data_IF_455931701029
#
_entry.id   IF_455931701029
#
_cell.length_a   1.000
_cell.length_b   1.000
_cell.length_c   1.000
_cell.angle_alpha   90.00
_cell.angle_beta   90.00
_cell.angle_gamma   90.00
#
_symmetry.space_group_name_H-M   'P 1'
#
loop_
_entity.id
_entity.type
_entity.pdbx_description
1 polymer ?
#
# COMPACT_ATOMS: atom_id res chain seq x y z
N UNK A 1 -3.95 19.88 -6.99
CA UNK A 1 -3.41 18.34 -6.92
C UNK A 1 -3.01 17.73 -6.04
N UNK A 2 -1.62 18.56 -5.46
CA UNK A 2 -0.40 18.18 -4.52
C UNK A 2 -1.41 17.42 -3.93
N UNK A 3 -2.74 17.97 -2.77
CA UNK A 3 -3.76 17.40 -2.23
C UNK A 3 -3.90 16.31 -1.93
N UNK A 4 -4.26 15.39 -3.46
CA UNK A 4 -4.64 14.39 -3.84
C UNK A 4 -3.40 13.55 -3.30
N UNK A 5 -2.37 13.90 -3.52
CA UNK A 5 -1.28 13.00 -3.43
C UNK A 5 -0.67 12.64 -2.22
N UNK A 6 -1.13 13.71 -1.68
CA UNK A 6 -0.81 13.63 0.11
C UNK A 6 -1.66 13.09 0.77
N UNK A 7 -3.50 12.80 0.63
CA UNK A 7 -4.45 12.15 0.31
C UNK A 7 -4.25 10.42 0.12
N UNK A 8 -3.58 9.99 -0.64
CA UNK A 8 -3.30 9.08 -1.07
C UNK A 8 -2.11 8.54 -0.18
N UNK A 9 -0.47 9.30 0.02
CA UNK A 9 0.03 8.29 0.56
C UNK A 9 -0.06 8.45 1.84
N UNK A 10 -0.90 9.48 2.81
CA UNK A 10 -1.50 9.40 4.08
C UNK A 10 -2.47 7.62 4.36
N UNK A 11 -3.18 7.70 3.28
CA UNK A 11 -4.05 6.54 3.18
C UNK A 11 -2.78 5.35 3.11
N UNK A 12 -2.03 5.27 2.33
CA UNK A 12 -1.18 4.17 2.28
C UNK A 12 -0.12 3.63 3.23
N UNK A 13 0.28 5.05 4.16
CA UNK A 13 0.91 4.68 5.23
C UNK A 13 0.11 4.38 6.49
N UNK A 14 -0.70 4.86 6.82
CA UNK A 14 -1.58 4.45 7.89
C UNK A 14 -1.83 2.79 7.71
N UNK A 15 -2.39 2.49 6.56
CA UNK A 15 -2.83 1.21 6.24
C UNK A 15 -1.16 0.15 6.43
N UNK A 16 -0.20 0.64 6.24
CA UNK A 16 1.15 0.27 6.78
C UNK A 16 0.57 -0.51 7.88
N UNK A 17 0.36 0.47 8.78
CA UNK A 17 0.44 0.47 10.55
C UNK A 17 -1.01 -0.88 10.56
N UNK A 18 -1.87 -0.85 9.86
CA UNK A 18 -2.90 -1.54 10.08
C UNK A 18 -2.36 -3.17 9.56
N UNK A 19 -1.22 -3.32 9.02
CA UNK A 19 -0.88 -4.37 8.74
C UNK A 19 0.36 -4.84 9.88
N UNK A 20 1.50 -3.89 9.96
CA UNK A 20 2.32 -4.05 10.97
C UNK A 20 1.82 -4.55 12.41
N UNK A 21 1.06 -3.54 12.80
CA UNK A 21 0.74 -4.11 14.49
C UNK A 21 -0.30 -5.10 15.08
N UNK A 22 -1.30 -5.66 14.14
CA UNK A 22 -1.65 -6.73 14.17
C UNK A 22 -0.55 -8.42 13.81
N UNK A 23 0.69 -8.20 13.53
CA UNK A 23 1.38 -9.24 13.02
C UNK A 23 1.23 -10.48 13.66
N UNK A 24 1.92 -10.26 14.94
CA UNK A 24 1.73 -11.04 15.79
C UNK A 24 1.13 -12.10 16.33
N UNK A 25 -0.70 -11.48 16.11
CA UNK A 25 -1.80 -12.30 16.15
C UNK A 25 -2.31 -12.89 15.24
N UNK A 26 -2.15 -12.58 14.08
CA UNK A 26 -2.74 -12.77 12.64
C UNK A 26 -1.39 -14.51 12.17
N UNK A 27 -0.39 -14.18 12.66
CA UNK A 27 0.63 -15.29 12.56
C UNK A 27 0.49 -16.33 13.60
N UNK A 28 -0.34 -15.79 14.41
CA UNK A 28 -0.88 -17.07 15.49
C UNK A 28 -1.97 -17.49 15.82
N UNK A 29 -2.86 -16.78 14.52
CA UNK A 29 -4.00 -17.71 14.00
C UNK A 29 -4.07 -19.10 13.03
N UNK A 30 -2.43 -18.95 12.29
CA UNK A 30 -2.32 -20.39 11.56
C UNK A 30 -2.02 -21.27 12.15
N UNK A 31 -1.56 -21.55 13.38
CA UNK A 31 -0.82 -22.61 14.41
C UNK A 31 -2.04 -23.67 14.50
N UNK A 32 -1.56 -25.05 13.64
CA UNK A 32 -0.14 -25.15 14.42
C UNK A 32 0.99 -25.20 12.82
N UNK A 33 1.97 -24.13 13.53
CA UNK A 33 3.22 -24.40 12.12
C UNK A 33 4.12 -24.46 12.96
N UNK A 34 5.17 -24.36 12.17
CA UNK A 34 7.18 -24.80 12.59
C UNK A 34 7.43 -23.04 12.95
N UNK A 35 8.30 -23.26 13.79
CA UNK A 35 9.08 -22.25 13.97
C UNK A 35 9.57 -21.35 12.69
N UNK A 36 9.78 -22.01 11.51
CA UNK A 36 10.02 -21.88 10.35
C UNK A 36 8.99 -21.01 9.31
N UNK A 37 7.93 -21.76 9.35
CA UNK A 37 7.01 -20.85 8.79
C UNK A 37 6.50 -19.35 9.23
N UNK A 38 6.73 -19.58 11.17
CA UNK A 38 6.45 -18.54 11.62
C UNK A 38 7.06 -17.06 11.35
N UNK A 39 8.31 -17.70 11.22
CA UNK A 39 9.60 -16.57 10.50
C UNK A 39 9.29 -15.83 9.09
N UNK A 40 9.29 -17.08 8.89
CA UNK A 40 8.67 -16.67 6.84
C UNK A 40 7.47 -15.79 6.57
N UNK A 41 6.13 -16.46 7.28
CA UNK A 41 5.16 -15.42 7.42
C UNK A 41 5.06 -13.77 8.60
N UNK A 42 5.92 -13.94 9.75
CA UNK A 42 6.28 -12.98 10.29
C UNK A 42 6.70 -11.98 9.10
N UNK A 43 7.77 -12.20 8.16
CA UNK A 43 8.75 -11.23 7.66
C UNK A 43 7.75 -11.08 6.24
N UNK A 44 7.07 -11.52 5.71
CA UNK A 44 6.08 -11.39 4.28
C UNK A 44 5.30 -10.58 4.79
N UNK A 45 4.60 -10.55 6.27
CA UNK A 45 3.77 -9.28 6.40
C UNK A 45 4.23 -8.16 6.89
N UNK A 46 5.87 -8.21 7.31
CA UNK A 46 6.07 -6.74 7.59
C UNK A 46 6.53 -5.75 6.31
N UNK A 47 7.40 -7.22 5.82
CA UNK A 47 7.84 -6.26 3.92
C UNK A 47 6.70 -5.72 3.39
N UNK A 48 5.51 -6.74 3.44
CA UNK A 48 4.06 -5.76 2.75
C UNK A 48 3.91 -4.41 3.33
N UNK A 49 3.88 -4.50 4.84
CA UNK A 49 4.08 -3.21 5.40
C UNK A 49 5.11 -1.93 5.27
N UNK A 50 6.22 -2.33 5.26
CA UNK A 50 7.37 -1.44 4.92
C UNK A 50 7.07 -1.22 3.15
N UNK A 51 7.36 -1.70 2.41
CA UNK A 51 6.89 -1.53 0.63
C UNK A 51 5.57 -0.33 0.75
N UNK A 52 4.52 -0.48 1.76
CA UNK A 52 3.43 0.57 1.66
C UNK A 52 4.48 2.43 2.24
N UNK A 53 4.97 1.77 3.57
CA UNK A 53 6.20 3.01 3.96
C UNK A 53 6.86 3.94 2.97
N UNK A 54 7.47 2.37 2.26
CA UNK A 54 8.35 3.21 1.23
C UNK A 54 7.89 4.05 -0.31
N UNK A 55 6.55 3.19 -0.46
CA UNK A 55 5.54 4.11 -1.63
C UNK A 55 5.41 5.47 -1.08
N UNK A 56 4.86 5.64 0.39
CA UNK A 56 4.35 6.58 0.65
C UNK A 56 5.23 7.59 0.76
N UNK A 57 6.22 7.52 1.58
CA UNK A 57 7.57 8.27 1.90
C UNK A 57 8.07 8.82 0.41
N UNK A 58 7.95 8.33 -1.02
CA UNK A 58 8.51 7.99 -2.23
C UNK A 58 7.22 8.89 -2.92
N UNK A 59 6.11 8.84 -2.38
CA UNK A 59 4.73 10.24 -3.16
C UNK A 59 5.15 11.19 -2.41
N UNK A 60 5.33 11.25 -1.02
CA UNK A 60 5.59 12.32 0.07
C UNK A 60 6.48 13.66 -0.37
N UNK A 61 7.94 12.67 -0.79
CA UNK A 61 9.20 13.18 -1.11
C UNK A 61 9.48 14.13 -2.90
N UNK A 62 8.73 13.31 -3.72
CA UNK A 62 8.40 14.21 -5.06
C UNK A 62 7.37 14.86 -4.78
N UNK A 63 6.36 15.04 -4.20
CA UNK A 63 5.37 16.04 -3.78
C UNK A 63 5.87 16.96 -3.37
N UNK A 64 6.81 17.01 -2.23
CA UNK A 64 7.24 17.93 -1.20
C UNK A 64 8.20 18.92 -1.86
N UNK A 65 9.06 18.18 -2.74
CA UNK A 65 10.25 18.94 -2.71
C UNK A 65 10.22 19.78 -4.58
N UNK A 66 8.90 19.47 -4.74
CA UNK A 66 8.53 20.21 -6.34
C UNK A 66 9.63 19.74 -7.13
N UNK A 67 9.68 18.67 -7.38
CA UNK A 67 10.23 17.52 -8.08
C UNK A 67 9.69 18.25 -10.31
N UNK A 68 10.61 18.00 -10.72
CA UNK A 68 10.03 18.13 -12.57
C UNK A 68 8.73 17.78 -12.04
N UNK A 69 8.27 18.31 -13.14
CA UNK A 69 6.53 17.61 -13.33
C UNK A 69 6.41 16.38 -14.16
N UNK A 70 7.13 16.15 -14.61
CA UNK A 70 7.41 15.12 -16.05
C UNK A 70 7.71 13.79 -14.55
N UNK A 71 8.43 14.10 -14.14
CA UNK A 71 9.37 12.70 -13.09
C UNK A 71 8.25 12.49 -11.80
N UNK A 72 7.62 13.77 -11.50
CA UNK A 72 6.81 13.32 -10.97
C UNK A 72 5.27 13.09 -10.69
N UNK A 73 4.92 13.12 -12.05
CA UNK A 73 3.59 12.16 -12.55
C UNK A 73 4.12 10.81 -13.23
N UNK A 74 5.25 10.47 -13.54
CA UNK A 74 5.74 9.27 -13.58
C UNK A 74 5.76 8.45 -12.23
N UNK A 75 6.10 9.07 -11.44
CA UNK A 75 6.44 8.36 -9.75
C UNK A 75 4.82 8.18 -9.33
N UNK A 76 3.99 9.18 -9.25
CA UNK A 76 2.38 9.05 -9.56
C UNK A 76 1.76 7.57 -9.65
N UNK A 77 2.08 7.80 -11.14
CA UNK A 77 1.37 6.62 -12.14
C UNK A 77 2.23 4.95 -11.78
N UNK A 78 3.77 4.94 -11.64
CA UNK A 78 4.31 4.20 -11.34
C UNK A 78 3.74 3.31 -9.73
N UNK A 79 3.26 4.45 -8.54
CA UNK A 79 3.42 4.00 -7.25
C UNK A 79 1.71 3.78 -7.94
N UNK A 80 0.83 4.28 -8.70
CA UNK A 80 -0.38 3.79 -8.85
C UNK A 80 -0.86 2.48 -9.30
N UNK A 81 0.29 2.29 -10.57
CA UNK A 81 0.33 1.14 -11.07
C UNK A 81 0.84 -0.02 -10.18
N UNK A 82 1.82 -0.41 -8.93
CA UNK A 82 1.32 -0.98 -8.02
C UNK A 82 0.81 -1.12 -7.42
N UNK A 83 0.13 -0.30 -6.52
CA UNK A 83 -1.37 -0.21 -5.82
C UNK A 83 -1.83 -0.91 -6.92
N UNK A 84 -2.74 -1.17 -7.46
CA UNK A 84 -3.40 -1.65 -8.73
C UNK A 84 -2.97 -3.34 -8.93
N UNK A 85 -1.82 -3.03 -8.99
CA UNK A 85 -1.43 -4.67 -9.04
C UNK A 85 -1.66 -5.66 -7.60
N UNK A 86 -1.61 -4.59 -6.36
CA UNK A 86 -1.47 -5.54 -5.24
C UNK A 86 -3.01 -5.60 -4.67
N UNK A 87 -3.84 -4.40 -5.07
CA UNK A 87 -5.59 -4.85 -4.87
C UNK A 87 -5.47 -5.92 -5.93
N UNK A 88 -5.32 -5.86 -7.07
CA UNK A 88 -5.61 -7.32 -8.12
C UNK A 88 -5.29 -8.42 -7.11
N UNK A 89 -3.94 -8.59 -6.18
CA UNK A 89 -3.50 -9.69 -6.22
C UNK A 89 -4.50 -10.18 -4.53
N UNK A 90 -4.52 -8.95 -3.96
CA UNK A 90 -5.18 -9.40 -2.69
C UNK A 90 -6.69 -9.59 -2.74
N UNK A 91 -7.29 -9.11 -4.07
CA UNK A 91 -8.90 -9.81 -4.31
C UNK A 91 -8.53 -11.12 -4.89
N UNK A 92 -7.54 -11.26 -5.50
CA UNK A 92 -7.77 -13.51 -5.66
C UNK A 92 -6.77 -13.70 -4.59
N UNK A 93 -6.43 -13.15 -3.77
CA UNK A 93 -5.82 -13.72 -2.34
C UNK A 93 -6.16 -13.60 -1.33
N UNK A 94 -5.29 -12.73 -0.63
CA UNK A 94 -6.09 -12.52 0.99
C UNK A 94 -7.72 -11.92 1.05
N UNK A 95 -8.45 -11.48 0.17
CA UNK A 95 -9.59 -11.21 -0.03
C UNK A 95 -10.84 -12.26 0.64
N UNK A 96 -10.18 -13.65 -0.30
CA UNK A 96 -10.74 -14.55 -0.14
C UNK A 96 -10.83 -15.03 1.12
N UNK A 97 -10.27 -14.53 2.22
CA UNK A 97 -10.34 -15.41 3.72
C UNK A 97 -11.40 -14.84 4.22
N UNK A 98 -11.71 -14.89 5.48
CA UNK A 98 -13.02 -14.18 6.48
C UNK A 98 -13.06 -13.22 7.01
N UNK A 99 -11.09 -12.82 6.89
CA UNK A 99 -10.61 -11.15 7.98
C UNK A 99 -10.98 -9.96 7.21
N UNK A 100 -12.00 -9.33 7.45
CA UNK A 100 -12.58 -8.25 7.04
C UNK A 100 -11.72 -7.09 6.47
N UNK A 101 -10.50 -7.19 7.34
CA UNK A 101 -9.31 -6.34 6.79
C UNK A 101 -8.55 -6.43 5.40
N UNK A 102 -8.87 -8.13 4.74
CA UNK A 102 -8.12 -8.31 3.59
C UNK A 102 -9.39 -7.97 2.72
N UNK A 103 -10.54 -7.85 2.87
CA UNK A 103 -11.71 -7.52 2.18
C UNK A 103 -11.60 -5.66 1.68
N UNK A 104 -11.13 -4.72 2.74
CA UNK A 104 -10.93 -3.55 2.85
C UNK A 104 -9.80 -3.22 2.04
N UNK A 105 -8.50 -3.96 2.25
CA UNK A 105 -7.34 -3.57 2.16
C UNK A 105 -7.36 -3.43 -0.19
N UNK A 106 -8.47 -4.39 -0.91
CA UNK A 106 -7.97 -3.60 -1.80
C UNK A 106 -9.16 -2.59 -2.88
N UNK A 107 -9.87 -1.81 -1.88
CA UNK A 107 -10.44 -0.62 -2.12
C UNK A 107 -9.56 0.53 -1.29
N UNK A 108 -9.20 0.55 -0.26
CA UNK A 108 -7.82 1.46 -0.16
C UNK A 108 -7.18 0.93 -0.64
N UNK A 109 -6.50 0.26 -1.96
CA UNK A 109 -5.38 0.36 -2.59
C UNK A 109 -6.16 0.90 -3.78
N UNK A 110 -7.17 0.49 -4.15
CA UNK A 110 -7.64 1.07 -5.54
C UNK A 110 -7.61 2.45 -5.45
N UNK A 111 -8.44 3.01 -4.28
CA UNK A 111 -8.69 4.44 -3.80
C UNK A 111 -7.74 5.45 -4.01
N UNK A 112 -6.50 4.71 -3.37
CA UNK A 112 -5.18 5.72 -3.49
C UNK A 112 -4.68 5.76 -4.86
N UNK A 113 -4.79 4.50 -5.53
CA UNK A 113 -4.37 4.62 -7.17
C UNK A 113 -5.23 5.32 -7.51
N UNK A 114 -6.25 5.40 -7.67
CA UNK A 114 -6.82 6.71 -8.42
C UNK A 114 -6.94 8.11 -8.04
N UNK A 115 -6.08 8.39 -6.56
CA UNK A 115 -6.31 9.83 -5.96
C UNK A 115 -4.80 10.09 -6.72
N UNK A 116 -4.02 8.88 -7.02
CA UNK A 116 -2.49 9.44 -7.41
C UNK A 116 -2.22 9.46 -8.96
N UNK A 117 -3.02 8.73 -9.88
CA UNK A 117 -3.78 9.41 -11.27
C UNK A 117 -3.88 10.13 -11.47
N UNK A 118 -5.32 10.91 -10.94
CA UNK A 118 -5.93 12.25 -10.71
C UNK A 118 -5.19 13.74 -10.89
N UNK A 119 -3.73 13.23 -9.85
CA UNK A 119 -2.82 14.06 -9.12
C UNK A 119 -2.02 14.01 -10.16
N UNK A 120 -1.78 13.37 -11.34
CA UNK A 120 -0.51 13.01 -12.43
C UNK A 120 -1.40 13.81 -13.58
N UNK A 121 -2.50 14.39 -13.54
CA UNK A 121 -2.78 14.66 -14.57
C UNK A 121 -2.46 16.29 -14.92
N UNK A 122 -1.74 16.50 -15.85
CA UNK A 122 -0.97 17.83 -16.03
C UNK A 122 -2.37 18.92 -15.98
N UNK A 123 -2.26 20.28 -15.20
CA UNK A 123 -2.99 21.15 -15.23
C UNK A 123 -2.86 21.83 -16.39
N UNK A 124 -4.10 21.78 -17.38
CA UNK A 124 -4.24 22.48 -18.69
C UNK A 124 -4.47 23.91 -18.45
#
# INVERSE_FOLDING_TARGET
MQMLAYLAAALVAVWGIAHAVPTKKVVASFAPITAHNRRILTQEWLAESLTMWGMAALVVAVTATAADIQVTAIVYRGVAALLVCLAVLTIFTGARTPIVWFKVCPVLLATSAALLLVASIPAT
#
